data_IF_802046253914
#
_entry.id   IF_802046253914
#
_cell.length_a   1.000
_cell.length_b   1.000
_cell.length_c   1.000
_cell.angle_alpha   90.00
_cell.angle_beta   90.00
_cell.angle_gamma   90.00
#
_symmetry.space_group_name_H-M   'P 1'
#
loop_
_entity.id
_entity.type
_entity.pdbx_description
1 polymer ?
#
# COMPACT_ATOMS: atom_id res chain seq x y z
N UNK A 1 6.08 8.93 46.13
CA UNK A 1 7.27 8.94 45.24
C UNK A 1 8.02 9.53 44.34
N UNK A 2 9.44 10.35 44.15
CA UNK A 2 9.57 11.16 43.36
C UNK A 2 10.63 9.87 42.41
N UNK A 3 10.39 9.84 41.00
CA UNK A 3 10.98 9.28 40.32
C UNK A 3 12.14 9.79 39.37
N UNK A 4 13.71 9.01 39.85
CA UNK A 4 14.51 9.96 39.19
C UNK A 4 14.62 9.21 37.49
N UNK A 5 14.49 9.53 36.19
CA UNK A 5 15.40 9.27 35.16
C UNK A 5 16.63 9.57 35.16
N UNK A 6 17.31 8.78 34.33
CA UNK A 6 18.67 9.10 33.72
C UNK A 6 18.83 8.49 32.42
N UNK A 7 19.10 9.38 31.20
CA UNK A 7 18.95 9.67 29.98
C UNK A 7 20.55 9.08 29.08
N UNK A 8 20.26 8.53 28.12
CA UNK A 8 21.45 7.74 27.43
C UNK A 8 21.35 7.68 26.12
N UNK A 9 22.24 8.14 25.17
CA UNK A 9 22.52 8.37 23.70
C UNK A 9 23.32 7.12 23.36
N UNK A 10 23.20 6.17 22.52
CA UNK A 10 24.23 5.25 22.04
C UNK A 10 24.91 6.13 20.97
N UNK A 11 26.66 5.74 20.70
CA UNK A 11 27.37 6.42 20.07
C UNK A 11 28.19 5.16 19.01
N UNK A 12 27.41 4.26 18.81
CA UNK A 12 27.81 3.06 18.27
C UNK A 12 28.61 2.21 18.83
N UNK A 13 29.57 2.42 20.01
CA UNK A 13 30.89 1.43 20.90
C UNK A 13 30.01 1.49 22.45
N UNK A 14 28.94 2.52 22.56
CA UNK A 14 28.81 2.93 24.03
C UNK A 14 28.18 3.49 24.09
N UNK A 15 27.41 3.64 25.16
CA UNK A 15 26.30 4.22 25.83
C UNK A 15 26.65 5.97 26.71
N UNK A 16 26.48 7.02 26.21
CA UNK A 16 26.88 8.14 27.11
C UNK A 16 25.62 8.95 27.62
N UNK A 17 25.67 9.14 29.49
CA UNK A 17 24.65 9.37 29.81
C UNK A 17 24.54 11.26 29.68
N UNK A 18 23.47 11.36 29.28
CA UNK A 18 22.90 12.89 28.81
C UNK A 18 22.05 13.58 30.05
N UNK A 19 21.78 14.81 29.42
CA UNK A 19 20.80 15.38 30.17
C UNK A 19 19.62 15.05 29.61
N UNK A 20 18.48 15.76 30.31
CA UNK A 20 17.03 15.83 29.45
C UNK A 20 16.96 16.84 28.21
N UNK A 21 17.36 18.03 28.50
CA UNK A 21 17.21 18.82 27.09
C UNK A 21 17.99 18.61 26.24
N UNK A 22 18.94 17.61 26.23
CA UNK A 22 20.28 17.15 24.97
C UNK A 22 19.08 16.64 24.52
N UNK A 23 18.80 15.28 24.97
CA UNK A 23 18.16 14.45 24.18
C UNK A 23 16.77 14.35 23.22
N UNK A 24 16.00 15.79 24.45
CA UNK A 24 14.66 16.22 23.80
C UNK A 24 15.09 16.79 22.13
N UNK A 25 15.96 17.30 21.93
CA UNK A 25 16.71 18.05 21.01
C UNK A 25 17.46 17.45 20.28
N UNK A 26 18.04 16.72 20.48
CA UNK A 26 18.90 15.46 19.63
C UNK A 26 17.72 15.10 19.27
N UNK A 27 16.72 14.17 19.89
CA UNK A 27 15.66 13.04 18.87
C UNK A 27 14.54 13.79 18.21
N UNK A 28 14.64 14.99 18.76
CA UNK A 28 13.56 16.36 18.11
C UNK A 28 12.15 15.90 18.25
N UNK A 29 12.15 15.24 19.80
CA UNK A 29 11.11 14.58 20.37
C UNK A 29 10.49 15.83 21.78
N UNK A 30 9.55 15.70 21.96
CA UNK A 30 8.52 16.58 23.05
C UNK A 30 9.28 16.58 24.44
N UNK A 31 9.29 16.73 25.43
CA UNK A 31 8.83 15.98 26.57
C UNK A 31 7.53 14.92 26.96
N UNK A 32 6.57 15.25 26.42
CA UNK A 32 5.17 14.75 26.47
C UNK A 32 5.18 12.97 26.13
N UNK A 33 6.36 13.29 24.99
CA UNK A 33 6.50 12.01 24.06
C UNK A 33 7.43 11.29 24.81
N UNK A 34 8.14 11.54 25.09
CA UNK A 34 9.19 11.01 26.06
C UNK A 34 9.02 10.54 27.69
N UNK A 35 8.29 10.95 28.54
CA UNK A 35 7.88 11.18 29.57
C UNK A 35 6.67 10.14 29.45
N UNK A 36 6.11 10.44 28.75
CA UNK A 36 4.24 9.43 28.64
C UNK A 36 4.11 8.60 27.94
N UNK A 37 4.89 8.73 26.43
CA UNK A 37 4.68 7.55 25.95
C UNK A 37 5.47 6.49 26.09
N UNK A 38 6.56 6.85 25.78
CA UNK A 38 8.00 5.99 25.59
C UNK A 38 7.76 5.30 27.26
N UNK A 39 7.57 5.40 28.27
CA UNK A 39 7.41 5.02 30.01
C UNK A 39 6.10 4.54 29.89
N UNK A 40 5.11 4.72 29.25
CA UNK A 40 3.42 3.88 29.67
C UNK A 40 3.35 3.02 28.91
N UNK A 41 4.09 3.55 27.16
CA UNK A 41 4.07 2.21 26.49
C UNK A 41 5.47 1.58 26.12
N UNK A 42 6.40 1.34 26.47
CA UNK A 42 7.51 0.47 27.00
C UNK A 42 7.40 -1.02 27.85
N UNK A 43 7.12 -2.12 27.07
CA UNK A 43 7.81 -3.13 27.02
C UNK A 43 8.32 -4.17 26.92
N UNK A 44 9.58 -4.18 28.50
CA UNK A 44 10.99 -4.85 28.21
C UNK A 44 11.82 -3.86 27.72
N UNK A 45 12.06 -2.45 27.54
CA UNK A 45 13.31 -1.81 26.93
C UNK A 45 12.43 -1.23 25.48
N UNK A 46 11.70 -1.56 24.96
CA UNK A 46 11.05 -2.14 23.89
C UNK A 46 9.59 -1.26 23.52
N UNK A 47 9.17 -0.66 22.01
CA UNK A 47 8.19 -0.57 21.81
C UNK A 47 6.94 -1.44 21.82
N UNK A 48 5.84 -1.45 22.43
CA UNK A 48 4.43 -1.92 22.09
C UNK A 48 4.25 -2.55 20.70
N UNK A 49 4.04 -3.81 20.53
CA UNK A 49 3.36 -4.01 19.13
C UNK A 49 2.57 -2.96 18.32
N UNK A 50 2.21 -2.56 17.44
CA UNK A 50 1.46 -1.69 17.21
C UNK A 50 0.09 -2.40 16.68
N UNK A 51 -1.11 -1.41 17.47
CA UNK A 51 -2.63 -1.98 17.41
C UNK A 51 -3.58 -1.19 17.10
N UNK A 52 -3.21 -0.36 16.20
CA UNK A 52 -4.16 0.38 15.10
C UNK A 52 -5.06 -0.57 14.31
N UNK A 53 -4.35 -1.92 13.21
CA UNK A 53 -4.67 -2.47 12.33
C UNK A 53 -5.09 -4.29 12.97
N UNK A 54 -5.66 -3.93 14.18
CA UNK A 54 -5.79 -5.20 14.37
C UNK A 54 -7.34 -5.59 14.32
N UNK A 55 -7.85 -6.72 13.44
CA UNK A 55 -8.71 -7.06 13.01
C UNK A 55 -9.64 -7.88 14.76
N UNK A 56 -10.38 -6.84 15.02
CA UNK A 56 -10.99 -7.39 16.23
C UNK A 56 -12.62 -8.25 15.52
N UNK A 57 -12.80 -9.28 16.34
CA UNK A 57 -13.73 -9.77 15.88
C UNK A 57 -15.03 -9.07 16.20
N UNK A 58 -15.87 -8.90 15.39
CA UNK A 58 -17.21 -8.10 15.49
C UNK A 58 -17.99 -7.96 16.90
N UNK A 59 -18.25 -6.98 17.71
CA UNK A 59 -18.71 -7.23 18.85
C UNK A 59 -20.12 -7.37 18.31
N UNK A 60 -21.08 -7.62 17.48
CA UNK A 60 -22.05 -7.85 16.69
C UNK A 60 -22.21 -9.40 16.31
N UNK A 61 -23.55 -9.95 17.23
CA UNK A 61 -23.98 -11.09 16.73
C UNK A 61 -24.20 -11.29 15.30
N UNK A 62 -24.53 -12.54 14.65
CA UNK A 62 -24.90 -12.81 13.29
C UNK A 62 -26.50 -12.35 12.69
N UNK A 63 -26.79 -12.26 13.82
CA UNK A 63 -28.75 -11.48 13.96
C UNK A 63 -28.54 -10.14 13.43
N UNK A 64 -27.19 -9.37 14.03
CA UNK A 64 -27.65 -7.76 14.18
C UNK A 64 -26.78 -7.58 12.83
N UNK A 65 -26.05 -8.09 12.10
CA UNK A 65 -25.65 -8.25 10.58
C UNK A 65 -26.50 -8.36 10.20
N UNK A 66 -27.63 -9.57 9.80
CA UNK A 66 -28.68 -9.76 8.95
C UNK A 66 -29.43 -8.88 9.02
N UNK A 67 -29.73 -8.19 10.40
CA UNK A 67 -30.92 -7.04 10.26
C UNK A 67 -30.48 -5.56 9.65
N UNK A 68 -29.56 -5.34 9.68
CA UNK A 68 -28.58 -4.14 9.02
C UNK A 68 -28.58 -4.52 7.25
N UNK A 69 -28.48 -5.61 7.25
CA UNK A 69 -28.64 -6.08 5.19
C UNK A 69 -29.73 -6.11 5.23
N UNK A 70 -31.01 -6.40 5.66
CA UNK A 70 -31.97 -6.56 5.37
C UNK A 70 -32.79 -4.54 5.40
N UNK A 71 -32.18 -4.12 6.37
CA UNK A 71 -32.38 -2.82 6.47
C UNK A 71 -31.77 -1.67 5.12
N UNK A 72 -30.70 -2.19 4.87
CA UNK A 72 -29.87 -1.79 3.63
C UNK A 72 -30.59 -1.70 2.48
N UNK A 73 -31.06 -3.03 2.33
CA UNK A 73 -32.20 -3.64 1.04
C UNK A 73 -33.31 -2.91 1.16
N UNK A 74 -34.02 -2.20 1.85
CA UNK A 74 -35.21 -1.82 2.49
C UNK A 74 -35.18 -0.28 1.48
N UNK A 75 -33.83 0.76 2.06
CA UNK A 75 -33.27 1.72 1.03
C UNK A 75 -34.05 1.52 -0.32
N UNK A 76 -34.59 3.04 -0.99
CA UNK A 76 -34.59 3.02 -2.37
C UNK A 76 -33.41 3.35 -2.79
N UNK A 77 -33.14 2.41 -3.98
CA UNK A 77 -31.96 2.04 -4.58
C UNK A 77 -31.87 3.26 -5.88
N UNK A 78 -31.13 4.41 -5.86
CA UNK A 78 -30.73 5.09 -7.06
C UNK A 78 -30.06 4.89 -7.96
N UNK A 79 -30.21 4.11 -9.37
CA UNK A 79 -29.28 3.78 -10.17
C UNK A 79 -27.97 4.52 -10.33
N UNK A 80 -27.03 4.01 -10.06
CA UNK A 80 -25.83 5.05 -10.65
C UNK A 80 -26.02 5.33 -12.18
N UNK A 81 -25.52 6.79 -12.35
CA UNK A 81 -25.41 6.77 -13.46
C UNK A 81 -24.26 5.89 -14.62
N UNK A 82 -23.64 5.76 -13.96
CA UNK A 82 -22.55 4.58 -14.06
C UNK A 82 -22.62 3.29 -14.47
N UNK A 83 -24.08 2.74 -13.26
CA UNK A 83 -24.06 1.47 -14.00
C UNK A 83 -25.07 0.95 -14.92
N UNK A 84 -24.69 0.09 -15.73
CA UNK A 84 -25.82 -0.32 -16.59
C UNK A 84 -27.00 -0.73 -16.29
N UNK A 85 -28.04 -0.74 -17.05
CA UNK A 85 -29.40 -1.16 -17.03
C UNK A 85 -30.15 -2.19 -16.29
N UNK A 86 -29.17 -2.91 -16.46
CA UNK A 86 -29.27 -4.79 -15.91
C UNK A 86 -28.75 -5.13 -14.97
N UNK A 87 -27.65 -4.05 -13.76
CA UNK A 87 -26.70 -4.44 -13.13
C UNK A 87 -27.20 -4.43 -11.76
N UNK A 88 -28.39 -5.49 -11.25
CA UNK A 88 -28.89 -5.24 -9.29
C UNK A 88 -27.27 -5.91 -8.32
N UNK A 89 -26.07 -6.04 -8.90
CA UNK A 89 -24.92 -6.47 -8.33
C UNK A 89 -24.15 -5.15 -7.73
N UNK A 90 -24.07 -5.48 -6.18
CA UNK A 90 -22.82 -4.89 -5.46
C UNK A 90 -21.43 -4.84 -6.40
N UNK A 91 -20.85 -4.02 -6.81
CA UNK A 91 -19.41 -3.85 -7.74
C UNK A 91 -18.37 -4.20 -6.58
N UNK A 92 -18.11 -5.49 -5.74
CA UNK A 92 -17.06 -6.03 -5.62
C UNK A 92 -15.50 -5.56 -6.27
N UNK A 93 -14.77 -4.28 -5.91
CA UNK A 93 -13.72 -4.26 -6.98
C UNK A 93 -13.02 -5.39 -8.00
N UNK A 94 -13.77 -5.28 -9.13
CA UNK A 94 -12.48 -6.53 -9.86
C UNK A 94 -10.81 -6.13 -9.76
N UNK A 95 -10.23 -7.18 -9.26
CA UNK A 95 -8.39 -6.86 -9.39
C UNK A 95 -8.36 -6.29 -10.94
N UNK A 96 -7.78 -5.19 -11.11
CA UNK A 96 -7.22 -4.25 -12.11
C UNK A 96 -7.73 -5.59 -13.07
N UNK A 97 -8.15 -5.44 -14.14
CA UNK A 97 -8.35 -6.22 -15.76
C UNK A 97 -7.73 -5.76 -16.61
N UNK A 98 -6.67 -6.76 -17.38
CA UNK A 98 -5.70 -5.77 -17.98
C UNK A 98 -6.84 -5.39 -19.27
N UNK A 99 -6.51 -4.11 -19.98
CA UNK A 99 -7.48 -3.84 -21.20
C UNK A 99 -7.92 -4.63 -22.08
N UNK A 100 -6.81 -5.58 -22.83
CA UNK A 100 -7.54 -6.34 -23.57
C UNK A 100 -8.07 -7.74 -23.15
N UNK A 101 -8.44 -7.74 -21.74
CA UNK A 101 -9.17 -8.92 -21.92
C UNK A 101 -10.55 -8.05 -21.22
N UNK A 102 -10.66 -6.87 -20.80
CA UNK A 102 -11.79 -6.22 -20.80
C UNK A 102 -12.55 -6.03 -21.71
N UNK A 103 -12.19 -5.70 -23.10
CA UNK A 103 -12.25 -5.18 -24.38
C UNK A 103 -12.85 -6.37 -25.20
N UNK A 104 -12.13 -7.95 -25.06
CA UNK A 104 -12.53 -9.64 -25.49
C UNK A 104 -13.86 -9.68 -24.23
N UNK A 105 -14.12 -9.55 -22.95
CA UNK A 105 -14.84 -9.21 -22.27
C UNK A 105 -16.41 -8.60 -22.94
N UNK A 106 -16.32 -7.80 -23.51
CA UNK A 106 -17.40 -6.34 -23.54
C UNK A 106 -17.87 -6.79 -24.86
N UNK A 107 -17.01 -7.23 -26.23
CA UNK A 107 -17.37 -7.15 -27.20
C UNK A 107 -18.66 -8.35 -27.85
N UNK A 108 -19.53 -8.39 -28.10
CA UNK A 108 -20.03 -9.66 -28.44
C UNK A 108 -19.43 -10.52 -29.86
N UNK A 109 -19.27 -9.58 -30.73
CA UNK A 109 -18.47 -9.81 -31.75
C UNK A 109 -17.19 -9.35 -32.15
N UNK A 110 -16.12 -10.59 -32.14
CA UNK A 110 -14.73 -10.22 -32.09
C UNK A 110 -14.59 -10.49 -33.12
N UNK A 111 -13.70 -10.20 -33.81
CA UNK A 111 -13.14 -10.34 -35.31
C UNK A 111 -11.53 -11.26 -35.25
N UNK A 112 -11.74 -12.29 -36.27
CA UNK A 112 -10.80 -13.43 -36.06
C UNK A 112 -9.30 -13.07 -35.86
N UNK A 113 -9.06 -11.99 -35.84
CA UNK A 113 -7.61 -11.19 -35.75
C UNK A 113 -7.58 -11.09 -33.94
N UNK A 114 -8.26 -10.64 -33.98
CA UNK A 114 -8.80 -10.03 -32.50
C UNK A 114 -8.58 -11.14 -31.57
N UNK A 115 -9.75 -12.40 -32.65
CA UNK A 115 -9.41 -13.94 -31.49
C UNK A 115 -8.15 -14.17 -30.85
N UNK A 116 -7.37 -14.05 -32.17
CA UNK A 116 -5.90 -14.44 -32.47
C UNK A 116 -4.89 -14.09 -31.10
N UNK A 117 -4.76 -12.45 -31.27
CA UNK A 117 -4.64 -11.56 -30.84
C UNK A 117 -4.49 -11.70 -29.53
N UNK A 118 -5.82 -12.27 -28.49
CA UNK A 118 -6.37 -12.78 -27.17
C UNK A 118 -6.08 -14.14 -27.01
N UNK A 119 -5.59 -14.76 -27.66
CA UNK A 119 -4.92 -16.13 -27.45
C UNK A 119 -3.45 -16.05 -27.53
N UNK A 120 -2.89 -15.38 -27.97
CA UNK A 120 -1.77 -15.16 -27.65
C UNK A 120 -1.17 -14.02 -26.39
N UNK A 121 -2.20 -13.26 -26.19
CA UNK A 121 -2.36 -12.76 -25.00
C UNK A 121 -2.21 -13.49 -23.04
N UNK A 122 -3.25 -14.61 -23.82
CA UNK A 122 -3.71 -15.50 -22.83
C UNK A 122 -2.65 -16.57 -22.57
N UNK A 123 -1.95 -17.03 -24.08
CA UNK A 123 -0.70 -17.93 -23.93
C UNK A 123 0.74 -16.77 -23.14
N UNK A 124 0.92 -16.32 -23.24
CA UNK A 124 1.93 -15.20 -22.50
C UNK A 124 1.50 -14.83 -21.49
N UNK A 125 0.89 -14.71 -21.26
CA UNK A 125 0.02 -14.34 -19.62
C UNK A 125 0.21 -16.02 -18.81
N UNK A 126 -0.03 -16.58 -19.21
CA UNK A 126 0.30 -18.11 -18.83
C UNK A 126 1.69 -18.61 -18.54
N UNK A 127 2.54 -18.15 -19.46
CA UNK A 127 4.18 -18.42 -19.82
C UNK A 127 4.18 -17.40 -18.73
N UNK A 128 4.20 -16.39 -18.44
CA UNK A 128 4.90 -15.22 -17.67
C UNK A 128 4.47 -15.86 -16.19
N UNK A 129 3.55 -16.50 -15.92
CA UNK A 129 3.11 -16.78 -14.31
C UNK A 129 4.22 -18.14 -14.21
N UNK A 130 4.17 -19.11 -15.31
CA UNK A 130 5.05 -20.29 -15.06
C UNK A 130 6.80 -20.11 -15.17
N UNK A 131 6.71 -19.22 -15.81
CA UNK A 131 8.67 -18.42 -15.86
C UNK A 131 8.71 -18.43 -14.72
N UNK A 132 7.35 -17.16 -13.83
CA UNK A 132 7.75 -16.56 -12.25
C UNK A 132 8.03 -17.31 -11.40
N UNK A 133 6.98 -18.61 -11.59
CA UNK A 133 6.87 -19.46 -10.42
C UNK A 133 8.36 -20.49 -10.58
N UNK A 134 8.83 -20.65 -12.06
CA UNK A 134 10.06 -21.56 -12.17
C UNK A 134 11.38 -20.94 -11.54
N UNK A 135 11.31 -19.63 -11.84
CA UNK A 135 12.94 -18.71 -11.05
C UNK A 135 12.77 -18.69 -9.46
N UNK A 136 11.28 -18.26 -8.78
CA UNK A 136 11.13 -18.49 -7.55
C UNK A 136 11.79 -19.78 -7.12
N UNK A 137 11.55 -21.11 -7.70
CA UNK A 137 11.70 -22.34 -7.33
C UNK A 137 13.53 -22.68 -7.09
N UNK A 138 14.16 -21.89 -8.61
CA UNK A 138 15.10 -21.93 -8.60
C UNK A 138 16.31 -21.60 -7.94
N UNK A 139 15.90 -20.02 -7.20
CA UNK A 139 16.08 -19.23 -6.20
C UNK A 139 16.09 -19.86 -4.70
N UNK A 140 15.33 -20.59 -4.54
CA UNK A 140 15.08 -21.71 -3.31
C UNK A 140 15.82 -22.66 -3.36
N UNK A 141 16.76 -22.86 -4.61
CA UNK A 141 17.99 -24.14 -4.76
C UNK A 141 19.16 -23.33 -4.75
N UNK A 142 19.37 -21.95 -5.48
CA UNK A 142 20.55 -21.30 -5.20
C UNK A 142 20.44 -19.85 -5.18
N UNK A 143 21.42 -19.40 -4.40
CA UNK A 143 21.34 -18.45 -3.87
C UNK A 143 21.75 -17.14 -4.76
N UNK A 144 21.64 -17.46 -6.22
CA UNK A 144 22.41 -16.86 -7.28
C UNK A 144 22.15 -15.72 -7.92
N UNK A 145 20.33 -16.34 -7.79
CA UNK A 145 19.09 -15.14 -8.76
C UNK A 145 18.63 -14.60 -7.70
N UNK A 146 18.12 -13.24 -7.90
CA UNK A 146 16.81 -12.65 -7.15
C UNK A 146 15.64 -12.77 -7.91
N UNK A 147 15.08 -13.13 -7.77
CA UNK A 147 13.72 -12.57 -7.91
C UNK A 147 12.61 -11.43 -7.35
N UNK A 148 12.49 -10.44 -7.74
CA UNK A 148 12.28 -8.80 -7.87
C UNK A 148 11.16 -8.49 -8.92
N UNK A 149 9.30 -7.82 -8.13
CA UNK A 149 8.94 -7.58 -9.01
C UNK A 149 8.80 -5.87 -8.98
N UNK A 150 8.53 -5.21 -9.81
CA UNK A 150 8.44 -3.72 -9.52
C UNK A 150 6.94 -3.16 -10.35
N UNK A 151 6.36 -2.10 -9.63
CA UNK A 151 5.33 -1.48 -10.05
C UNK A 151 5.41 0.14 -10.27
N UNK A 152 5.00 0.57 -10.05
CA UNK A 152 4.56 2.15 -10.21
C UNK A 152 3.52 2.76 -9.71
N UNK A 153 3.48 3.05 -8.03
CA UNK A 153 2.31 3.46 -7.89
C UNK A 153 1.32 4.74 -8.64
N UNK A 154 -0.21 4.80 -8.77
CA UNK A 154 -0.88 5.53 -9.14
C UNK A 154 -0.35 7.25 -8.49
N UNK A 155 0.14 7.93 -9.62
CA UNK A 155 0.43 9.25 -8.89
C UNK A 155 -0.42 9.94 -8.10
N UNK A 156 0.80 10.32 -6.78
CA UNK A 156 0.51 10.75 -6.00
C UNK A 156 0.09 12.29 -5.73
N UNK A 157 -1.03 13.08 -6.22
CA UNK A 157 -1.46 14.45 -6.07
C UNK A 157 -1.62 14.75 -5.20
N UNK A 158 -0.60 16.26 -4.71
CA UNK A 158 -0.09 16.52 -3.09
C UNK A 158 -0.72 18.16 -3.15
N UNK A 159 -1.13 19.03 -2.67
CA UNK A 159 -1.30 18.47 -1.21
C UNK A 159 -2.57 18.08 -1.22
N UNK A 160 -3.14 17.04 -0.34
CA UNK A 160 -4.27 16.17 -0.06
C UNK A 160 -4.87 17.08 1.24
N UNK A 161 -6.30 17.47 1.33
CA UNK A 161 -6.84 17.90 1.92
C UNK A 161 -8.24 18.55 1.72
N UNK A 162 -9.49 18.86 3.02
CA UNK A 162 -10.68 18.95 3.05
C UNK A 162 -10.98 20.19 2.31
N UNK A 163 -10.22 21.67 2.24
CA UNK A 163 -10.95 22.40 1.49
C UNK A 163 -10.95 22.60 0.00
N UNK A 164 -11.58 23.11 -0.46
CA UNK A 164 -12.50 23.52 -1.30
C UNK A 164 -11.48 24.26 -2.32
N UNK A 165 -10.82 25.07 -1.80
CA UNK A 165 -9.45 25.79 -2.05
C UNK A 165 -8.51 25.15 -2.72
N UNK A 166 -7.94 23.91 -2.38
CA UNK A 166 -6.84 22.71 -2.71
C UNK A 166 -7.67 22.11 -4.22
N UNK A 167 -9.05 21.98 -4.21
CA UNK A 167 -9.96 22.38 -6.06
C UNK A 167 -8.62 23.01 -7.15
N UNK A 168 -9.08 24.31 -6.76
CA UNK A 168 -8.18 24.87 -7.85
C UNK A 168 -6.77 25.21 -7.48
N UNK A 169 -6.31 24.23 -6.69
CA UNK A 169 -4.96 24.96 -6.42
C UNK A 169 -3.92 23.88 -7.95
N UNK A 170 -2.97 24.46 -8.39
CA UNK A 170 -2.13 23.29 -8.79
C UNK A 170 -1.80 22.10 -7.71
N UNK A 171 -2.00 20.95 -8.64
CA UNK A 171 -1.34 19.14 -7.88
C UNK A 171 0.29 19.02 -7.92
N UNK A 172 0.54 19.14 -6.90
CA UNK A 172 1.78 18.46 -7.28
C UNK A 172 1.80 17.23 -6.96
N UNK A 173 2.47 16.71 -8.49
CA UNK A 173 2.84 15.08 -8.73
C UNK A 173 3.70 14.54 -7.98
N UNK A 174 3.44 13.64 -7.15
CA UNK A 174 4.79 12.40 -6.23
C UNK A 174 4.44 11.09 -6.83
N UNK A 175 5.95 10.74 -7.74
CA UNK A 175 5.70 9.47 -8.04
C UNK A 175 6.43 8.12 -7.07
N UNK A 176 5.87 7.29 -6.66
CA UNK A 176 6.42 6.46 -5.80
C UNK A 176 6.91 4.76 -6.69
N UNK A 177 7.92 4.58 -6.57
CA UNK A 177 8.95 3.74 -7.56
C UNK A 177 8.74 2.41 -6.53
N UNK A 178 8.05 0.87 -6.59
CA UNK A 178 7.88 0.17 -5.78
C UNK A 178 8.60 -1.22 -6.13
N UNK A 179 9.35 -1.31 -5.30
CA UNK A 179 10.40 -2.72 -5.70
C UNK A 179 10.17 -3.96 -4.55
N UNK A 180 9.37 -4.75 -4.48
CA UNK A 180 9.31 -6.12 -3.97
C UNK A 180 9.95 -7.35 -4.23
N UNK A 181 11.26 -7.88 -3.43
CA UNK A 181 11.70 -8.85 -3.56
C UNK A 181 10.79 -9.67 -2.51
N UNK A 182 10.45 -10.82 -3.30
CA UNK A 182 9.79 -12.43 -3.43
C UNK A 182 10.51 -13.23 -2.46
N UNK A 183 11.57 -12.92 -2.38
CA UNK A 183 12.78 -14.00 -1.55
C UNK A 183 12.60 -13.54 0.03
N UNK A 184 13.19 -12.44 0.20
CA UNK A 184 13.61 -12.15 1.94
C UNK A 184 11.86 -11.34 2.03
N UNK A 185 11.00 -10.95 1.16
CA UNK A 185 9.54 -10.24 1.37
C UNK A 185 9.80 -8.98 1.85
N UNK A 186 11.06 -8.02 1.43
CA UNK A 186 11.50 -6.74 1.42
C UNK A 186 11.10 -6.52 0.43
N UNK A 187 10.01 -4.82 0.79
CA UNK A 187 9.58 -3.29 -0.09
C UNK A 187 10.79 -2.48 0.10
N UNK A 188 10.89 -2.07 -1.06
CA UNK A 188 11.22 -1.11 -1.51
C UNK A 188 11.01 0.08 -2.27
N UNK A 189 10.63 1.08 -1.50
CA UNK A 189 9.70 2.63 -2.27
C UNK A 189 11.10 3.92 -2.23
N UNK A 190 10.68 4.00 -3.56
CA UNK A 190 11.84 5.62 -3.93
C UNK A 190 10.78 5.94 -4.80
N UNK A 191 10.84 7.54 -3.91
CA UNK A 191 9.41 8.63 -4.06
C UNK A 191 10.27 9.76 -4.57
N UNK A 192 9.67 10.42 -5.74
CA UNK A 192 10.42 11.44 -5.79
C UNK A 192 9.18 12.59 -6.51
N UNK A 193 9.43 13.87 -6.60
CA UNK A 193 8.49 14.66 -7.04
C UNK A 193 8.63 15.26 -8.35
N UNK A 194 7.83 15.67 -9.02
CA UNK A 194 7.87 16.40 -10.12
C UNK A 194 8.97 17.16 -10.81
N UNK A 195 9.19 17.96 -9.89
CA UNK A 195 10.48 18.93 -9.84
C UNK A 195 11.81 18.18 -10.33
N UNK A 196 11.67 16.81 -9.24
CA UNK A 196 13.04 15.40 -9.55
C UNK A 196 13.37 14.92 -11.16
N UNK A 197 12.01 14.70 -11.66
CA UNK A 197 12.07 13.56 -12.82
C UNK A 197 10.81 13.32 -13.17
N UNK A 198 10.82 12.95 -14.21
CA UNK A 198 9.45 12.46 -14.75
C UNK A 198 9.51 11.05 -14.29
N UNK A 199 8.43 10.21 -14.93
CA UNK A 199 7.87 8.68 -14.66
C UNK A 199 8.56 8.09 -15.92
N UNK A 200 9.78 8.15 -16.68
CA UNK A 200 10.36 7.43 -17.82
C UNK A 200 11.45 6.20 -17.07
N UNK A 201 11.74 5.86 -18.30
CA UNK A 201 13.06 4.67 -17.64
C UNK A 201 14.17 5.16 -17.17
N UNK A 202 14.23 6.31 -17.64
CA UNK A 202 15.75 6.76 -17.28
C UNK A 202 15.49 6.93 -15.83
N UNK A 203 14.55 7.86 -15.00
CA UNK A 203 14.13 8.07 -13.92
C UNK A 203 14.29 6.70 -12.77
N UNK A 204 13.59 5.84 -13.85
CA UNK A 204 13.06 4.75 -13.16
C UNK A 204 14.82 3.73 -12.52
N UNK A 205 15.62 4.32 -13.89
CA UNK A 205 16.75 3.23 -14.02
C UNK A 205 18.05 4.15 -12.90
N UNK A 206 17.72 5.23 -12.66
CA UNK A 206 18.68 5.78 -11.21
C UNK A 206 17.99 6.04 -10.54
N UNK A 207 17.03 5.47 -9.62
CA UNK A 207 16.47 5.07 -8.61
C UNK A 207 17.69 4.26 -7.90
#
# INVERSE_FOLDING_TARGET
>A
RHITYEYYINEGEGRRQVCQKFILNTLDVTQKFLLYYTLTNSKEGMAQTEKRTRHYASKYSEAAKNYVREFINKLPVTPSHYARKDSSRFHIPKKDKCIVCVKAENQKDITEEEQEKLKDHILEKKASYRRFAAHQKLHSLNNDTVTSSFDLQKVLNTPHGESMLLYYSRKYAVYNFTIYESSTQDGYCFTWGESDGKKGSDEIATC
#
